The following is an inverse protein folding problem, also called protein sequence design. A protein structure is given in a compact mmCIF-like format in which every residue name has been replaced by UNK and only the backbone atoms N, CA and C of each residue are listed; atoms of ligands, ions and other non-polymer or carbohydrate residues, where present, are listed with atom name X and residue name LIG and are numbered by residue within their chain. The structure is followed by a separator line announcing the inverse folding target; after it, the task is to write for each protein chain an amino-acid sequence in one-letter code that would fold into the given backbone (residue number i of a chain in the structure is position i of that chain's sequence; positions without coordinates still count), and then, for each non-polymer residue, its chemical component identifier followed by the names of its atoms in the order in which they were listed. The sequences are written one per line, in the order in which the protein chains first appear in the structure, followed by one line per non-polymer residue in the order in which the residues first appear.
data_IF_070106725075
#
_entry.id   IF_070106725075
#
_cell.length_a   1.000
_cell.length_b   1.000
_cell.length_c   1.000
_cell.angle_alpha   90.00
_cell.angle_beta   90.00
_cell.angle_gamma   90.00
#
_symmetry.space_group_name_H-M   'P 1'
#
loop_
_entity.id
_entity.type
_entity.pdbx_description
1 polymer ?
#
# COMPACT_ATOMS: atom_id res chain seq x y z
N UNK A 1 10.22 41.64 -0.50
CA UNK A 1 10.23 39.93 -0.82
C UNK A 1 10.21 40.30 -2.48
N UNK A 2 11.38 40.87 -3.05
CA UNK A 2 11.54 41.39 -4.74
C UNK A 2 12.51 40.52 -5.80
N UNK A 3 13.58 39.49 -4.98
CA UNK A 3 14.58 39.17 -4.89
C UNK A 3 14.31 37.28 -4.93
N UNK A 4 13.04 36.53 -4.50
CA UNK A 4 12.98 35.45 -4.64
C UNK A 4 12.91 34.69 -5.43
N UNK A 5 13.82 33.67 -5.85
CA UNK A 5 14.10 32.96 -7.16
C UNK A 5 14.42 31.51 -6.38
N UNK A 6 13.16 30.58 -6.58
CA UNK A 6 13.50 29.10 -6.46
C UNK A 6 14.28 28.42 -7.40
N UNK A 7 15.09 27.91 -7.28
CA UNK A 7 15.47 26.99 -8.14
C UNK A 7 15.56 25.24 -8.00
N UNK A 8 14.93 24.67 -9.04
CA UNK A 8 14.84 23.49 -9.24
C UNK A 8 15.76 22.49 -9.28
N UNK A 9 16.31 21.73 -8.62
CA UNK A 9 17.18 20.68 -9.17
C UNK A 9 16.23 18.95 -9.38
N UNK A 10 16.94 18.33 -10.03
CA UNK A 10 16.52 17.11 -10.39
C UNK A 10 17.52 15.98 -9.50
N UNK A 11 16.75 15.31 -8.51
CA UNK A 11 17.37 14.57 -7.58
C UNK A 11 17.31 13.00 -8.24
N UNK A 12 17.88 11.94 -8.56
CA UNK A 12 17.24 10.25 -9.01
C UNK A 12 17.02 10.10 -7.79
N UNK A 13 16.03 9.70 -7.47
CA UNK A 13 15.00 8.64 -6.38
C UNK A 13 15.83 7.64 -5.69
N UNK A 14 16.08 7.04 -7.49
CA UNK A 14 17.11 5.68 -7.12
C UNK A 14 18.13 5.69 -5.97
N UNK A 15 18.94 6.58 -6.36
CA UNK A 15 20.44 7.15 -6.38
C UNK A 15 20.31 7.43 -4.78
N UNK A 16 19.39 8.04 -4.37
CA UNK A 16 19.54 9.06 -3.02
C UNK A 16 18.33 7.67 -1.93
N UNK A 17 17.43 7.03 -2.47
CA UNK A 17 16.86 6.31 -0.85
C UNK A 17 16.87 5.15 -1.10
N UNK A 18 17.55 4.18 -2.35
CA UNK A 18 17.92 3.09 -2.05
C UNK A 18 19.15 2.84 -2.09
N UNK A 19 19.44 1.63 -1.61
CA UNK A 19 21.31 1.26 -1.91
C UNK A 19 21.38 0.85 -3.46
N UNK A 20 23.04 0.90 -3.52
CA UNK A 20 23.34 0.89 -5.35
C UNK A 20 23.24 -1.06 -5.56
N UNK A 21 22.38 -0.72 -6.52
CA UNK A 21 22.01 -2.35 -7.67
C UNK A 21 20.75 -2.77 -6.61
N UNK A 22 19.57 -1.93 -6.31
CA UNK A 22 18.13 -2.01 -6.27
C UNK A 22 17.55 -2.02 -7.32
N UNK A 23 16.98 -3.06 -7.00
CA UNK A 23 16.10 -3.73 -8.37
C UNK A 23 14.56 -3.15 -8.20
N UNK A 24 14.42 -1.69 -9.05
CA UNK A 24 12.69 -1.42 -8.38
C UNK A 24 11.27 -2.56 -8.66
N UNK A 25 11.64 -3.34 -9.65
CA UNK A 25 10.78 -4.20 -10.20
C UNK A 25 10.42 -5.49 -9.06
N UNK A 26 11.16 -5.18 -8.21
CA UNK A 26 11.25 -6.25 -6.89
C UNK A 26 9.75 -5.67 -6.09
N UNK A 27 9.44 -4.44 -6.13
CA UNK A 27 8.80 -3.76 -4.95
C UNK A 27 7.56 -4.27 -4.92
N UNK A 28 7.23 -5.04 -6.19
CA UNK A 28 5.97 -5.65 -5.92
C UNK A 28 5.70 -6.94 -4.87
N UNK A 29 6.99 -7.76 -4.79
CA UNK A 29 6.54 -8.83 -4.23
C UNK A 29 6.83 -8.46 -2.48
N UNK A 30 5.80 -9.27 -1.78
CA UNK A 30 5.55 -9.45 -0.36
C UNK A 30 6.91 -9.83 0.07
N UNK A 31 7.78 -9.23 1.08
CA UNK A 31 8.68 -10.03 2.04
C UNK A 31 8.38 -11.22 2.67
N UNK A 32 9.40 -12.35 2.52
CA UNK A 32 8.93 -13.58 2.96
C UNK A 32 7.56 -14.31 2.17
N UNK A 33 7.36 -13.47 1.13
CA UNK A 33 5.44 -14.34 0.87
C UNK A 33 5.83 -15.39 -0.17
N UNK A 34 7.13 -15.76 -0.13
CA UNK A 34 7.51 -16.51 -1.33
C UNK A 34 6.90 -16.71 -3.12
N UNK A 35 7.21 -14.98 -3.07
CA UNK A 35 7.40 -14.90 -4.38
C UNK A 35 5.73 -14.11 -4.71
N UNK A 36 4.69 -14.19 -4.25
CA UNK A 36 3.19 -13.23 -3.88
C UNK A 36 3.77 -11.94 -3.89
N UNK A 37 2.57 -11.65 -4.51
CA UNK A 37 2.46 -9.78 -4.88
C UNK A 37 1.73 -9.49 -4.20
N UNK A 38 1.99 -7.94 -3.85
CA UNK A 38 0.46 -7.02 -3.44
C UNK A 38 -0.71 -7.21 -4.43
N UNK A 39 -1.45 -7.44 -3.84
CA UNK A 39 -2.87 -7.18 -4.53
C UNK A 39 -3.44 -5.57 -4.53
N UNK A 40 -3.01 -5.32 -6.00
CA UNK A 40 -3.58 -3.36 -6.22
C UNK A 40 -4.96 -3.55 -6.78
N UNK A 41 -5.22 -2.27 -6.78
CA UNK A 41 -6.42 -1.75 -7.94
C UNK A 41 -6.60 -0.34 -7.34
N UNK A 42 -6.85 0.56 -7.99
CA UNK A 42 -7.53 1.88 -8.65
C UNK A 42 -8.78 1.97 -9.16
N UNK A 43 -8.83 3.61 -8.39
CA UNK A 43 -10.42 3.68 -9.32
C UNK A 43 -9.91 5.19 -9.47
N UNK A 44 -10.40 5.47 -10.79
CA UNK A 44 -10.50 7.19 -10.95
C UNK A 44 -11.74 7.51 -11.09
N UNK A 45 -12.39 8.64 -10.21
CA UNK A 45 -13.49 8.99 -10.47
C UNK A 45 -13.45 10.55 -10.04
N UNK A 46 -14.84 10.97 -10.42
CA UNK A 46 -15.19 12.91 -10.21
C UNK A 46 -16.27 13.62 -9.48
N UNK A 47 -15.13 14.35 -8.61
CA UNK A 47 -16.20 14.28 -7.48
C UNK A 47 -17.20 15.25 -8.32
N UNK A 48 -18.11 15.43 -7.08
CA UNK A 48 -19.54 16.63 -7.49
C UNK A 48 -18.99 17.87 -7.98
N UNK A 49 -17.92 18.20 -7.91
CA UNK A 49 -17.22 19.56 -8.01
C UNK A 49 -16.84 19.70 -9.09
N UNK A 50 -16.42 18.54 -10.35
CA UNK A 50 -15.68 18.32 -11.23
C UNK A 50 -14.21 17.87 -11.10
N UNK A 51 -13.34 17.64 -9.82
CA UNK A 51 -12.35 17.78 -9.42
C UNK A 51 -12.16 16.14 -9.58
N UNK A 52 -11.23 15.63 -9.88
CA UNK A 52 -10.44 13.97 -10.09
C UNK A 52 -10.43 13.81 -8.47
N UNK A 53 -10.72 12.41 -8.68
CA UNK A 53 -10.56 11.97 -7.42
C UNK A 53 -9.99 10.29 -7.61
N UNK A 54 -8.56 10.31 -7.14
CA UNK A 54 -7.93 9.32 -7.74
C UNK A 54 -7.94 8.42 -6.22
N UNK A 55 -8.73 6.67 -6.36
CA UNK A 55 -8.43 6.01 -5.10
C UNK A 55 -7.40 4.77 -5.57
N UNK A 56 -6.87 4.20 -4.81
CA UNK A 56 -6.38 2.76 -4.81
C UNK A 56 -6.27 2.60 -3.93
N UNK A 57 -5.89 0.86 -3.45
CA UNK A 57 -6.35 -0.14 -2.54
C UNK A 57 -5.12 -1.09 -3.07
N UNK A 58 -3.99 -1.42 -1.58
CA UNK A 58 -3.25 -2.25 -1.82
C UNK A 58 -3.47 -3.31 -0.80
N UNK A 59 -3.21 -4.58 -1.08
CA UNK A 59 -3.35 -5.80 0.67
C UNK A 59 -2.46 -6.74 -0.04
N UNK A 60 -2.45 -7.08 1.37
CA UNK A 60 -1.28 -8.42 1.88
C UNK A 60 -1.93 -9.18 2.58
N UNK A 61 -2.39 -10.48 2.18
CA UNK A 61 -3.44 -11.26 3.17
C UNK A 61 -2.15 -12.02 3.96
N UNK A 62 -3.43 -12.32 5.44
CA UNK A 62 -2.11 -12.74 6.36
C UNK A 62 -1.68 -13.94 6.17
N UNK A 63 -2.01 -14.79 5.48
CA UNK A 63 -1.54 -15.94 4.99
C UNK A 63 -0.50 -16.04 4.14
N UNK A 64 -0.15 -15.08 3.32
CA UNK A 64 1.17 -14.60 2.55
C UNK A 64 2.37 -13.92 3.59
N UNK A 65 2.13 -12.84 4.10
CA UNK A 65 3.49 -12.64 5.01
C UNK A 65 3.74 -13.20 6.54
N UNK A 66 2.19 -13.61 6.85
CA UNK A 66 2.79 -14.75 8.00
C UNK A 66 2.78 -16.08 7.70
N UNK A 67 2.72 -16.43 6.91
CA UNK A 67 3.00 -17.92 6.42
C UNK A 67 3.74 -18.53 6.81
N UNK A 68 5.23 -18.39 7.40
CA UNK A 68 6.16 -18.91 8.32
C UNK A 68 5.73 -19.14 9.89
N UNK A 69 4.73 -18.52 10.44
CA UNK A 69 4.52 -18.87 11.59
C UNK A 69 3.06 -19.99 11.65
N UNK A 70 2.50 -19.74 12.73
CA UNK A 70 1.55 -20.98 13.48
C UNK A 70 0.42 -20.68 12.65
N UNK A 71 0.09 -21.57 12.47
CA UNK A 71 -0.89 -21.71 11.61
C UNK A 71 -2.48 -21.67 11.88
N UNK A 72 -2.46 -21.97 13.35
CA UNK A 72 -3.72 -21.77 13.91
C UNK A 72 -3.80 -20.75 14.48
N UNK A 73 -3.08 -19.82 15.16
CA UNK A 73 -3.21 -18.42 15.16
C UNK A 73 -3.25 -17.55 14.11
N UNK A 74 -2.99 -17.57 12.78
CA UNK A 74 -2.77 -17.25 11.37
C UNK A 74 -4.91 -17.24 11.50
N UNK A 75 -5.22 -18.81 11.30
CA UNK A 75 -6.73 -19.02 10.88
C UNK A 75 -7.85 -18.54 12.61
N UNK A 76 -7.33 -17.75 13.38
CA UNK A 76 -7.52 -17.29 14.38
C UNK A 76 -7.72 -15.89 14.32
N UNK A 77 -7.01 -15.37 13.47
CA UNK A 77 -7.08 -13.58 13.22
C UNK A 77 -7.68 -13.74 11.59
N UNK A 78 -7.94 -14.35 11.21
CA UNK A 78 -8.92 -14.75 9.97
C UNK A 78 -10.01 -14.73 10.64
N UNK A 79 -10.63 -15.07 11.31
CA UNK A 79 -11.79 -15.61 12.05
C UNK A 79 -12.17 -14.13 12.74
N UNK A 80 -11.19 -13.80 13.59
CA UNK A 80 -11.55 -12.52 14.16
C UNK A 80 -12.00 -11.25 12.82
N UNK A 81 -11.08 -11.08 12.00
CA UNK A 81 -11.00 -10.29 11.09
C UNK A 81 -12.36 -10.04 10.28
N UNK A 82 -12.66 -11.08 10.08
CA UNK A 82 -13.87 -11.39 9.46
C UNK A 82 -15.38 -11.55 10.02
N UNK A 83 -15.40 -11.58 11.48
CA UNK A 83 -16.65 -11.54 12.14
C UNK A 83 -16.40 -9.78 12.32
N UNK A 84 -15.77 -9.05 12.28
CA UNK A 84 -15.64 -7.64 12.34
C UNK A 84 -16.01 -7.14 10.78
N UNK A 85 -15.89 -7.58 9.78
CA UNK A 85 -16.56 -7.69 8.46
C UNK A 85 -15.18 -6.77 8.29
N UNK A 86 -13.87 -6.71 8.73
CA UNK A 86 -12.45 -6.25 8.51
C UNK A 86 -11.54 -6.85 7.43
N UNK A 87 -10.64 -6.43 6.68
CA UNK A 87 -10.10 -7.40 5.92
C UNK A 87 -8.91 -8.23 6.72
N UNK A 88 -8.57 -9.48 6.37
CA UNK A 88 -7.78 -10.19 7.20
C UNK A 88 -6.55 -10.28 6.72
N UNK A 89 -5.66 -9.22 6.75
CA UNK A 89 -4.75 -8.74 6.47
C UNK A 89 -4.21 -7.27 6.15
N UNK A 90 -3.18 -6.90 6.25
CA UNK A 90 -2.63 -5.32 5.84
C UNK A 90 -3.33 -5.09 4.76
N UNK A 91 -4.03 -3.64 4.64
CA UNK A 91 -4.63 -2.90 3.59
C UNK A 91 -4.22 -1.17 3.92
N UNK A 92 -3.96 -0.62 3.11
CA UNK A 92 -3.89 0.94 2.44
C UNK A 92 -4.67 1.13 1.43
N UNK A 93 -5.18 2.65 1.75
CA UNK A 93 -5.96 3.36 0.59
C UNK A 93 -7.31 2.16 0.82
N UNK A 94 -8.64 2.56 0.25
CA UNK A 94 -9.69 2.16 -0.72
C UNK A 94 -10.35 2.69 -1.56
N UNK A 95 -11.32 1.99 -2.29
CA UNK A 95 -11.84 1.87 -3.38
C UNK A 95 -13.08 2.77 -3.28
N UNK A 96 -13.88 2.45 -2.08
CA UNK A 96 -15.04 2.96 -1.66
C UNK A 96 -15.56 4.64 -1.32
N UNK A 97 -14.37 4.48 -0.05
CA UNK A 97 -13.85 5.73 0.80
C UNK A 97 -12.89 6.51 0.40
N UNK A 98 -12.73 7.95 0.33
CA UNK A 98 -11.47 8.33 -0.12
C UNK A 98 -10.79 8.20 1.97
N UNK A 99 -9.67 7.95 1.52
CA UNK A 99 -9.22 7.70 3.33
C UNK A 99 -7.69 8.53 3.52
N UNK A 100 -7.08 9.26 2.20
CA UNK A 100 -5.56 9.34 1.81
C UNK A 100 -4.69 8.18 1.92
N UNK A 101 -5.34 7.35 1.57
CA UNK A 101 -3.91 6.48 1.70
C UNK A 101 -3.71 5.68 3.03
N UNK A 102 -4.62 6.08 4.53
CA UNK A 102 -4.55 5.78 5.36
C UNK A 102 -4.56 3.66 5.18
N UNK A 103 -4.23 2.86 6.67
CA UNK A 103 -3.88 1.69 6.58
C UNK A 103 -5.08 1.28 7.57
N UNK A 104 -5.32 0.21 7.56
CA UNK A 104 -6.14 -0.38 8.34
C UNK A 104 -5.59 -1.22 10.01
N UNK A 105 -3.98 -0.62 10.66
CA UNK A 105 -4.03 -0.84 11.76
C UNK A 105 -3.98 -0.24 13.21
N UNK A 106 -4.69 1.20 12.39
CA UNK A 106 -5.42 1.85 13.50
C UNK A 106 -7.10 1.58 13.54
#
# INVERSE_FOLDING_TARGET
MENFKRDTMWVAILDTIYPKGFIADSMKYIPYGNGATYEMKVRNDTAKSGAPVFMYEVKAPYETYLGGLDKQEIINLKDLDSKMGKYSGLMIGSLDTPNNGAGNWE
#
